data_IF_377418631102
#
_entry.id   IF_377418631102
#
_cell.length_a   1.000
_cell.length_b   1.000
_cell.length_c   1.000
_cell.angle_alpha   90.00
_cell.angle_beta   90.00
_cell.angle_gamma   90.00
#
_symmetry.space_group_name_H-M   'P 1'
#
loop_
_entity.id
_entity.type
_entity.pdbx_description
1 polymer ?
#
# COMPACT_ATOMS: atom_id res chain seq x y z
N UNK A 1 -1.26 -20.24 -19.96
CA UNK A 1 -2.61 -19.49 -19.30
C UNK A 1 -3.56 -20.87 -19.35
N UNK A 2 -4.22 -21.15 -18.12
CA UNK A 2 -5.25 -22.15 -18.44
C UNK A 2 -6.68 -21.28 -18.91
N UNK A 3 -7.97 -21.84 -19.53
CA UNK A 3 -9.08 -21.05 -19.90
C UNK A 3 -9.65 -19.83 -19.00
N UNK A 4 -9.63 -20.66 -17.57
CA UNK A 4 -10.16 -20.14 -16.52
C UNK A 4 -9.43 -18.72 -15.95
N UNK A 5 -8.03 -18.80 -15.79
CA UNK A 5 -7.39 -17.42 -15.57
C UNK A 5 -7.11 -16.57 -16.83
N UNK A 6 -7.40 -16.55 -18.63
CA UNK A 6 -7.53 -16.16 -19.13
C UNK A 6 -9.10 -15.14 -19.13
N UNK A 7 -10.09 -16.21 -18.87
CA UNK A 7 -11.30 -15.70 -18.62
C UNK A 7 -11.45 -14.71 -17.75
N UNK A 8 -10.59 -14.67 -16.15
CA UNK A 8 -10.63 -13.60 -15.10
C UNK A 8 -10.07 -12.62 -15.41
N UNK A 9 -8.90 -12.85 -16.11
CA UNK A 9 -7.80 -11.48 -16.85
C UNK A 9 -8.46 -10.50 -17.32
N UNK A 10 -9.42 -10.82 -18.98
CA UNK A 10 -9.99 -10.50 -18.89
C UNK A 10 -11.52 -9.57 -18.49
N UNK A 11 -12.08 -10.03 -17.70
CA UNK A 11 -12.83 -9.29 -17.00
C UNK A 11 -12.36 -8.58 -16.39
N UNK A 12 -11.08 -8.84 -15.58
CA UNK A 12 -10.49 -7.86 -14.97
C UNK A 12 -9.87 -6.30 -15.81
N UNK A 13 -10.00 -6.94 -17.10
CA UNK A 13 -9.22 -5.83 -17.94
C UNK A 13 -10.49 -4.85 -18.12
N UNK A 14 -11.71 -5.34 -18.60
CA UNK A 14 -12.66 -4.84 -18.79
C UNK A 14 -13.08 -3.69 -17.84
N UNK A 15 -12.56 -3.93 -16.81
CA UNK A 15 -12.79 -3.12 -15.22
C UNK A 15 -11.79 -2.04 -15.32
N UNK A 16 -10.59 -2.45 -15.49
CA UNK A 16 -8.95 -1.40 -15.30
C UNK A 16 -9.22 -0.81 -16.32
N UNK A 17 -9.92 -0.90 -17.53
CA UNK A 17 -9.76 -0.23 -18.74
C UNK A 17 -11.23 1.06 -18.75
N UNK A 18 -12.02 0.96 -17.98
CA UNK A 18 -13.07 1.89 -18.12
C UNK A 18 -12.89 3.17 -18.02
N UNK A 19 -13.07 4.21 -18.67
CA UNK A 19 -12.65 5.66 -18.23
C UNK A 19 -12.71 5.99 -17.26
N UNK A 20 -11.84 6.78 -16.57
CA UNK A 20 -11.63 7.22 -14.95
C UNK A 20 -11.09 6.29 -14.04
N UNK A 21 -10.91 5.26 -14.36
CA UNK A 21 -10.35 3.54 -13.17
C UNK A 21 -9.10 4.59 -12.78
N UNK A 22 -8.19 4.17 -13.61
CA UNK A 22 -6.59 4.96 -13.28
C UNK A 22 -6.84 5.68 -12.64
N UNK A 23 -7.22 7.29 -12.92
CA UNK A 23 -7.29 8.39 -12.36
C UNK A 23 -7.67 8.31 -10.92
N UNK A 24 -8.84 7.36 -10.96
CA UNK A 24 -9.03 7.87 -9.43
C UNK A 24 -8.04 6.75 -8.58
N UNK A 25 -7.23 5.85 -9.48
CA UNK A 25 -6.33 5.22 -8.75
C UNK A 25 -5.54 6.12 -8.57
N UNK A 26 -4.76 6.66 -9.45
CA UNK A 26 -4.10 8.32 -8.92
C UNK A 26 -4.35 8.83 -7.83
N UNK A 27 -5.41 9.51 -7.80
CA UNK A 27 -5.69 10.45 -6.61
C UNK A 27 -6.04 9.83 -5.53
N UNK A 28 -6.75 8.66 -5.75
CA UNK A 28 -6.39 7.63 -3.87
C UNK A 28 -4.98 7.57 -3.51
N UNK A 29 -4.21 7.13 -4.48
CA UNK A 29 -2.82 6.87 -4.11
C UNK A 29 -1.91 8.27 -3.52
N UNK A 30 -2.24 9.08 -4.54
CA UNK A 30 -2.11 10.49 -3.79
C UNK A 30 -2.30 10.66 -1.92
N UNK A 31 -3.79 10.63 -2.05
CA UNK A 31 -4.22 10.88 -0.55
C UNK A 31 -3.56 9.96 0.53
N UNK A 32 -3.35 8.96 0.04
CA UNK A 32 -2.79 7.98 1.01
C UNK A 32 -1.04 8.14 1.43
N UNK A 33 -0.71 8.48 -0.14
CA UNK A 33 0.45 8.99 0.56
C UNK A 33 1.12 10.13 0.91
N UNK A 34 0.14 11.25 1.09
CA UNK A 34 0.27 12.32 1.93
C UNK A 34 -0.18 12.72 3.43
N UNK A 35 -1.08 11.12 3.70
CA UNK A 35 -1.89 11.24 4.56
C UNK A 35 -0.81 10.30 5.59
N UNK A 36 -0.05 9.50 5.36
CA UNK A 36 1.10 8.78 5.24
C UNK A 36 2.32 9.18 5.49
N UNK A 37 2.60 10.03 4.82
CA UNK A 37 3.30 11.32 5.18
C UNK A 37 3.78 12.43 6.29
N UNK A 38 2.09 12.69 6.62
CA UNK A 38 1.63 14.01 7.35
C UNK A 38 2.17 12.68 9.11
N UNK A 39 1.86 11.20 9.16
CA UNK A 39 1.53 10.52 9.89
C UNK A 39 3.48 9.98 10.17
N UNK A 40 4.39 10.17 9.41
CA UNK A 40 5.96 9.97 9.80
C UNK A 40 6.18 11.28 9.67
N UNK A 41 5.60 12.22 9.72
CA UNK A 41 6.56 13.53 10.24
C UNK A 41 5.70 13.74 11.79
N UNK A 42 4.83 13.21 12.04
CA UNK A 42 4.21 13.43 13.13
C UNK A 42 5.23 12.47 14.78
N UNK A 43 5.14 11.50 14.07
CA UNK A 43 6.08 10.00 14.59
C UNK A 43 7.16 9.48 13.94
N UNK A 44 8.33 10.08 13.85
CA UNK A 44 9.29 9.95 13.64
C UNK A 44 10.53 8.88 13.94
N UNK A 45 10.26 8.62 15.54
CA UNK A 45 10.66 7.65 15.99
C UNK A 45 10.03 6.44 16.04
N UNK A 46 9.03 6.10 14.60
CA UNK A 46 7.97 4.79 14.62
C UNK A 46 8.49 4.54 13.14
N UNK A 47 7.98 5.93 12.05
CA UNK A 47 8.63 5.78 11.13
C UNK A 47 9.09 6.58 10.24
N UNK A 48 10.44 6.46 9.79
CA UNK A 48 11.69 7.05 8.88
C UNK A 48 10.75 8.27 7.75
N UNK A 49 9.92 7.33 7.47
CA UNK A 49 9.63 8.02 5.91
C UNK A 49 8.77 7.23 5.01
N UNK A 50 8.75 7.43 3.77
CA UNK A 50 7.32 6.55 2.59
C UNK A 50 8.20 6.72 1.80
N UNK A 51 8.22 5.30 1.13
CA UNK A 51 8.72 5.26 -0.12
C UNK A 51 8.02 4.39 -1.23
N UNK A 52 7.83 4.35 -2.43
CA UNK A 52 7.08 3.24 -3.70
C UNK A 52 6.36 4.54 -4.85
N UNK A 53 5.25 4.22 -4.98
CA UNK A 53 4.40 4.45 -6.16
C UNK A 53 3.35 4.13 -6.16
N UNK A 54 2.40 4.93 -6.69
CA UNK A 54 1.06 4.52 -6.35
C UNK A 54 0.69 3.94 -5.41
N UNK A 55 -0.42 3.31 -5.46
CA UNK A 55 -0.96 2.34 -4.55
C UNK A 55 0.12 1.41 -3.74
N UNK A 56 0.96 1.09 -4.57
CA UNK A 56 2.44 0.20 -3.92
C UNK A 56 3.51 0.99 -3.16
N UNK A 57 3.28 1.08 -1.86
CA UNK A 57 3.90 1.70 -0.65
C UNK A 57 4.41 0.96 0.34
N UNK A 58 5.51 1.80 0.67
CA UNK A 58 6.30 1.24 1.86
C UNK A 58 6.15 2.35 3.12
N UNK A 59 6.19 1.99 4.48
CA UNK A 59 6.46 2.37 5.65
C UNK A 59 7.74 2.17 5.90
N UNK A 60 8.68 3.23 6.05
CA UNK A 60 10.34 2.57 6.25
C UNK A 60 10.05 2.44 8.05
N UNK A 61 10.20 2.08 8.86
CA UNK A 61 9.96 1.90 9.89
C UNK A 61 11.59 2.61 10.81
N UNK A 62 11.69 2.61 12.21
CA UNK A 62 12.77 3.69 12.88
C UNK A 62 12.93 2.56 13.74
N UNK A 63 11.97 1.80 14.67
CA UNK A 63 11.36 0.73 15.27
C UNK A 63 11.24 -0.71 14.50
N UNK A 64 11.51 -2.17 15.24
CA UNK A 64 11.88 -3.07 14.41
C UNK A 64 10.24 -2.98 13.93
N UNK A 65 9.70 -3.53 12.25
CA UNK A 65 8.47 -3.27 11.54
C UNK A 65 7.81 -4.48 12.30
N UNK A 66 8.15 -5.76 12.62
CA UNK A 66 7.57 -6.62 13.35
C UNK A 66 6.60 -6.36 14.75
N UNK A 67 7.15 -5.33 15.09
CA UNK A 67 6.29 -4.41 16.48
C UNK A 67 4.87 -3.68 16.05
N UNK A 68 5.39 -2.93 14.66
CA UNK A 68 4.50 -1.68 13.95
C UNK A 68 3.24 -3.03 13.07
N UNK A 69 3.68 -3.74 12.45
CA UNK A 69 2.94 -4.77 11.83
C UNK A 69 2.22 -5.39 12.70
N UNK A 70 2.39 -5.78 14.10
CA UNK A 70 1.58 -6.45 15.01
C UNK A 70 0.52 -5.47 15.34
N UNK A 71 0.89 -3.40 15.44
CA UNK A 71 0.32 -2.49 16.17
C UNK A 71 -0.94 -2.72 15.00
N UNK A 72 -0.22 -2.42 13.80
CA UNK A 72 -1.48 -2.53 12.94
C UNK A 72 -2.54 -3.74 12.86
N UNK A 73 -2.29 -4.75 12.96
CA UNK A 73 -3.19 -5.83 12.83
C UNK A 73 -3.80 -5.92 14.32
N UNK A 74 -3.85 -6.01 15.62
CA UNK A 74 -4.13 -5.07 16.61
C UNK A 74 -5.55 -4.17 16.11
N UNK A 75 -5.07 -3.19 15.48
CA UNK A 75 -5.71 -2.31 14.56
C UNK A 75 -6.87 -2.41 13.75
N UNK A 76 -6.35 -3.92 13.05
CA UNK A 76 -7.39 -4.64 12.32
C UNK A 76 -7.03 -4.43 11.02
N UNK A 77 -5.86 -3.68 11.08
CA UNK A 77 -4.90 -3.52 9.17
C UNK A 77 -3.98 -4.28 8.92
N UNK A 78 -4.24 -5.13 7.82
CA UNK A 78 -3.78 -6.14 6.87
C UNK A 78 -2.48 -5.59 6.32
N UNK A 79 -1.12 -6.08 6.53
CA UNK A 79 0.15 -5.21 5.97
C UNK A 79 1.20 -6.65 5.63
N UNK A 80 2.18 -6.12 5.74
CA UNK A 80 3.39 -7.02 5.13
C UNK A 80 4.94 -6.92 5.36
N UNK A 81 5.20 -7.32 6.17
CA UNK A 81 6.56 -6.63 6.40
C UNK A 81 7.79 -7.05 5.18
N UNK A 82 8.74 -6.52 4.75
CA UNK A 82 9.47 -6.74 3.40
C UNK A 82 10.80 -6.38 4.25
N UNK A 83 12.02 -6.66 3.16
CA UNK A 83 13.40 -5.96 3.71
C UNK A 83 13.36 -4.98 3.24
N UNK A 84 14.70 -4.64 4.41
CA UNK A 84 14.83 -3.56 4.61
C UNK A 84 13.97 -2.71 6.12
N UNK A 85 13.67 -3.11 7.36
CA UNK A 85 12.77 -2.68 8.27
C UNK A 85 11.59 -1.65 7.90
N UNK A 86 10.40 -2.29 6.31
CA UNK A 86 10.00 -2.19 5.69
C UNK A 86 8.50 -2.39 6.36
N UNK A 87 7.67 -1.97 5.88
CA UNK A 87 6.10 -2.43 5.80
C UNK A 87 5.35 -2.25 4.07
N UNK A 88 5.05 -2.87 3.91
CA UNK A 88 4.11 -2.40 2.96
C UNK A 88 2.75 -2.60 2.92
N UNK A 89 2.17 -1.44 2.14
CA UNK A 89 0.50 -1.34 2.12
C UNK A 89 0.51 -1.68 0.53
N UNK A 90 -0.29 -2.42 -0.05
CA UNK A 90 -1.35 -2.83 -1.10
C UNK A 90 -2.66 -3.25 -1.44
N UNK A 91 -3.37 -1.89 -0.83
CA UNK A 91 -4.52 -1.74 -1.04
C UNK A 91 -4.96 -1.99 -2.24
#
# INVERSE_FOLDING_TARGET
GNPLAMAVGNAVLDVVLVDGFLEDVQRKALLLKQGLAAVADEFPEVIEGIRGTGLMLGLKCAMPNTKVNMALRDQHLLAVPAGDNVIRLLP
#
